data_IF_873694747193
#
_entry.id   IF_873694747193
#
_cell.length_a   1.000
_cell.length_b   1.000
_cell.length_c   1.000
_cell.angle_alpha   90.00
_cell.angle_beta   90.00
_cell.angle_gamma   90.00
#
_symmetry.space_group_name_H-M   'P 1'
#
loop_
_entity.id
_entity.type
_entity.pdbx_description
1 polymer ?
#
# COMPACT_ATOMS: atom_id res chain seq x y z
N UNK A 1 3.92 -37.66 -43.61
CA UNK A 1 2.85 -37.60 -42.22
C UNK A 1 3.74 -36.92 -41.61
N UNK A 2 3.99 -35.43 -41.21
CA UNK A 2 4.64 -35.06 -40.09
C UNK A 2 3.33 -34.64 -38.70
N UNK A 3 4.36 -35.27 -37.45
CA UNK A 3 3.65 -35.67 -35.87
C UNK A 3 3.52 -33.90 -35.56
N UNK A 4 2.24 -34.45 -35.11
CA UNK A 4 2.02 -32.91 -34.46
C UNK A 4 2.38 -32.60 -33.00
N UNK A 5 3.69 -31.60 -33.12
CA UNK A 5 4.00 -31.46 -31.65
C UNK A 5 3.13 -30.72 -30.97
N UNK A 6 2.27 -30.91 -29.62
CA UNK A 6 1.62 -30.46 -28.47
C UNK A 6 2.50 -29.07 -27.96
N UNK A 7 2.27 -28.28 -28.15
CA UNK A 7 2.57 -27.01 -27.55
C UNK A 7 1.84 -26.76 -26.06
N UNK A 8 2.36 -27.59 -24.78
CA UNK A 8 1.76 -27.48 -23.76
C UNK A 8 2.03 -26.15 -23.39
N UNK A 9 1.14 -25.16 -23.10
CA UNK A 9 1.34 -23.24 -22.43
C UNK A 9 1.84 -23.28 -21.42
N UNK A 10 3.77 -23.43 -21.57
CA UNK A 10 4.21 -22.96 -20.52
C UNK A 10 3.80 -21.66 -19.81
N UNK A 11 4.05 -21.90 -18.68
CA UNK A 11 3.82 -20.87 -16.92
C UNK A 11 4.26 -19.79 -17.40
N UNK A 12 4.52 -18.51 -17.60
CA UNK A 12 5.14 -16.90 -18.10
C UNK A 12 5.95 -16.61 -16.90
N UNK A 13 6.21 -17.73 -15.36
CA UNK A 13 7.43 -17.30 -14.68
C UNK A 13 8.54 -18.01 -14.88
N UNK A 14 9.01 -18.25 -16.27
CA UNK A 14 9.73 -19.18 -16.11
C UNK A 14 10.67 -18.52 -17.38
N UNK A 15 10.66 -17.25 -17.70
CA UNK A 15 11.21 -16.57 -18.71
C UNK A 15 12.53 -16.19 -18.14
N UNK A 16 13.69 -16.72 -18.30
CA UNK A 16 14.81 -16.21 -17.86
C UNK A 16 15.19 -15.12 -18.92
N UNK A 17 15.96 -13.70 -18.36
CA UNK A 17 16.25 -13.30 -19.34
C UNK A 17 17.52 -12.94 -19.29
N UNK A 18 18.47 -13.00 -21.24
CA UNK A 18 19.80 -12.96 -21.23
C UNK A 18 20.52 -12.58 -20.40
N UNK A 19 20.56 -12.39 -19.10
CA UNK A 19 21.18 -11.54 -18.43
C UNK A 19 21.45 -12.56 -17.10
N UNK A 20 20.76 -14.15 -17.46
CA UNK A 20 20.85 -15.00 -16.05
C UNK A 20 20.25 -14.37 -14.85
N UNK A 21 19.55 -13.16 -14.94
CA UNK A 21 18.96 -12.91 -13.33
C UNK A 21 17.67 -13.21 -13.27
N UNK A 22 16.82 -13.73 -12.80
CA UNK A 22 15.36 -14.13 -12.70
C UNK A 22 14.77 -12.79 -12.69
N UNK A 23 13.80 -12.72 -13.43
CA UNK A 23 12.89 -11.26 -13.07
C UNK A 23 11.97 -11.55 -11.56
N UNK A 24 12.94 -10.84 -10.36
CA UNK A 24 12.17 -11.21 -9.76
C UNK A 24 11.04 -10.26 -10.00
N UNK A 25 9.74 -10.71 -9.56
CA UNK A 25 8.80 -9.64 -9.65
C UNK A 25 8.39 -8.60 -8.95
N UNK A 26 8.51 -7.60 -9.80
CA UNK A 26 8.55 -6.26 -10.03
C UNK A 26 6.89 -5.80 -8.56
N UNK A 27 7.42 -4.83 -8.04
CA UNK A 27 5.98 -4.21 -7.38
C UNK A 27 4.91 -4.35 -8.17
N UNK A 28 4.99 -3.68 -9.66
CA UNK A 28 4.03 -3.79 -10.25
C UNK A 28 3.50 -5.18 -11.14
N UNK A 29 4.56 -6.38 -10.79
CA UNK A 29 3.94 -7.54 -11.35
C UNK A 29 3.38 -8.04 -10.33
N UNK A 30 3.66 -7.84 -9.19
CA UNK A 30 2.78 -8.60 -8.11
C UNK A 30 1.42 -7.62 -7.72
N UNK A 31 1.49 -6.18 -7.93
CA UNK A 31 0.20 -5.57 -7.83
C UNK A 31 -0.43 -5.92 -9.04
N UNK A 32 -0.25 -6.35 -10.71
CA UNK A 32 -0.93 -6.68 -11.68
C UNK A 32 -1.48 -8.04 -11.31
N UNK A 33 -0.70 -9.03 -10.82
CA UNK A 33 -0.92 -10.71 -10.38
C UNK A 33 -2.23 -10.34 -9.41
N UNK A 34 -2.06 -8.86 -8.36
CA UNK A 34 -3.11 -9.01 -7.24
C UNK A 34 -4.54 -8.49 -7.84
N UNK A 35 -4.15 -7.21 -8.69
CA UNK A 35 -5.62 -6.48 -9.66
C UNK A 35 -6.30 -7.78 -10.32
N UNK A 36 -5.50 -8.73 -11.08
CA UNK A 36 -6.20 -9.92 -12.06
C UNK A 36 -7.29 -10.87 -11.01
N UNK A 37 -7.33 -11.01 -9.89
CA UNK A 37 -7.79 -12.19 -8.94
C UNK A 37 -9.61 -11.37 -8.53
N UNK A 38 -9.57 -9.79 -8.93
CA UNK A 38 -10.93 -9.40 -8.52
C UNK A 38 -12.48 -9.94 -9.35
N UNK A 39 -12.99 -10.85 -8.74
CA UNK A 39 -14.33 -10.87 -8.90
C UNK A 39 -15.13 -9.70 -8.40
N UNK A 40 -16.19 -9.54 -8.23
CA UNK A 40 -16.44 -8.36 -7.70
C UNK A 40 -16.70 -8.52 -5.94
N UNK A 41 -15.57 -7.68 -5.45
CA UNK A 41 -14.89 -7.72 -4.84
C UNK A 41 -15.89 -7.56 -3.21
N UNK A 42 -16.38 -8.57 -2.76
CA UNK A 42 -16.60 -8.01 -1.28
C UNK A 42 -15.47 -7.38 -0.59
N UNK A 43 -16.01 -6.04 0.11
CA UNK A 43 -14.67 -5.22 0.63
C UNK A 43 -13.77 -6.09 1.74
N UNK A 44 -13.19 -6.62 1.62
CA UNK A 44 -12.71 -7.89 2.61
C UNK A 44 -11.94 -6.53 3.63
N UNK A 45 -12.47 -6.55 5.15
CA UNK A 45 -11.98 -5.38 5.96
C UNK A 45 -11.11 -6.80 7.12
N UNK A 46 -9.69 -5.74 7.67
CA UNK A 46 -9.12 -6.58 8.84
C UNK A 46 -9.49 -5.77 9.66
N UNK A 47 -8.36 -5.88 10.96
CA UNK A 47 -8.51 -5.06 12.05
C UNK A 47 -7.46 -4.33 12.34
N UNK A 48 -7.11 -3.39 12.08
CA UNK A 48 -5.79 -2.20 12.28
C UNK A 48 -4.62 -2.92 12.73
N UNK A 49 -4.63 -3.89 13.81
CA UNK A 49 -3.61 -4.76 14.32
C UNK A 49 -2.97 -5.98 13.27
N UNK A 50 -3.54 -6.57 12.74
CA UNK A 50 -3.25 -7.28 11.78
C UNK A 50 -3.00 -6.41 9.92
N UNK A 51 -3.65 -5.58 9.84
CA UNK A 51 -2.71 -3.88 8.88
C UNK A 51 -1.34 -3.97 9.54
N UNK A 52 -0.83 -3.77 10.70
CA UNK A 52 0.02 -3.06 10.92
C UNK A 52 0.91 -4.21 10.79
N UNK A 53 0.85 -5.52 11.38
CA UNK A 53 1.51 -6.13 11.38
C UNK A 53 1.77 -6.68 9.77
N UNK A 54 1.22 -6.91 9.05
CA UNK A 54 1.04 -6.95 7.81
C UNK A 54 2.07 -6.06 7.22
N UNK A 55 2.09 -4.64 7.14
CA UNK A 55 2.74 -3.32 7.02
C UNK A 55 4.28 -3.54 7.92
N UNK A 56 4.58 -4.15 8.71
CA UNK A 56 5.54 -4.59 9.52
C UNK A 56 6.54 -5.11 8.88
N UNK A 57 6.26 -6.68 8.63
CA UNK A 57 6.58 -7.36 7.66
C UNK A 57 7.32 -7.02 6.81
N UNK A 58 6.15 -6.29 5.79
CA UNK A 58 6.93 -5.87 4.61
C UNK A 58 7.87 -4.83 4.57
N UNK A 59 8.10 -4.06 5.13
CA UNK A 59 9.00 -2.49 6.16
C UNK A 59 10.45 -3.53 5.93
N UNK A 60 10.22 -4.51 7.12
CA UNK A 60 11.39 -5.57 7.23
C UNK A 60 12.23 -6.25 6.07
N UNK A 61 10.91 -6.64 5.17
CA UNK A 61 11.59 -7.53 3.63
C UNK A 61 12.25 -6.52 2.82
N UNK A 62 11.48 -5.23 2.97
CA UNK A 62 12.02 -3.95 1.92
C UNK A 62 13.75 -3.52 2.79
N UNK A 63 13.45 -3.19 3.75
CA UNK A 63 15.23 -2.82 4.71
C UNK A 63 15.74 -3.55 4.19
N UNK A 64 15.72 -5.23 4.41
CA UNK A 64 17.03 -5.73 3.92
C UNK A 64 17.15 -5.70 2.11
N UNK A 65 15.70 -5.93 1.37
CA UNK A 65 16.21 -5.82 0.22
C UNK A 65 17.08 -4.85 -0.47
N UNK A 66 16.83 -3.58 0.28
CA UNK A 66 17.07 -1.80 -0.01
C UNK A 66 18.37 -1.88 0.87
N UNK A 67 19.21 -3.04 1.19
CA UNK A 67 20.44 -2.56 2.01
C UNK A 67 20.27 -2.25 3.26
N UNK A 68 19.65 -1.98 3.49
CA UNK A 68 18.92 -0.76 5.16
C UNK A 68 18.97 0.16 4.70
N UNK A 69 19.34 1.19 3.27
CA UNK A 69 18.81 2.28 3.08
C UNK A 69 17.87 2.80 3.78
N UNK A 70 17.14 2.60 4.42
CA UNK A 70 16.09 3.50 5.38
C UNK A 70 15.83 2.58 6.67
N UNK A 71 15.32 3.27 7.72
CA UNK A 71 14.84 2.93 8.98
C UNK A 71 13.45 2.99 9.33
N UNK A 72 13.00 2.66 10.38
CA UNK A 72 11.35 2.74 10.06
C UNK A 72 11.24 2.76 11.42
N UNK A 73 9.74 3.26 11.94
CA UNK A 73 9.09 3.28 13.41
C UNK A 73 7.93 3.46 13.13
N UNK A 74 7.07 2.61 14.21
CA UNK A 74 5.61 2.01 14.21
C UNK A 74 5.21 2.86 15.66
N UNK A 75 4.45 3.68 15.55
CA UNK A 75 3.68 4.47 16.89
C UNK A 75 2.23 4.35 17.04
N UNK A 76 1.76 3.38 17.19
CA UNK A 76 0.17 2.87 17.18
C UNK A 76 -0.01 2.49 17.89
N UNK A 77 -1.17 3.04 19.09
CA UNK A 77 -1.28 2.53 20.41
C UNK A 77 -2.25 1.09 20.19
N UNK A 78 -1.83 0.03 20.89
CA UNK A 78 -2.88 -0.86 21.11
C UNK A 78 -4.16 -0.92 21.31
N UNK A 79 -4.83 0.08 21.88
CA UNK A 79 -5.65 0.68 21.60
C UNK A 79 -6.77 0.68 20.24
N UNK A 80 -5.74 1.00 19.22
CA UNK A 80 -6.33 1.40 18.03
C UNK A 80 -6.78 -0.10 16.95
N UNK A 81 -6.30 -1.32 17.81
CA UNK A 81 -5.79 -2.68 16.88
C UNK A 81 -6.78 -3.39 16.48
N UNK A 82 -8.11 -2.98 17.38
CA UNK A 82 -9.27 -3.85 17.21
C UNK A 82 -10.66 -3.46 15.83
N UNK A 83 -10.01 -1.95 15.76
CA UNK A 83 -11.15 -1.37 14.89
C UNK A 83 -10.94 -1.44 13.33
N UNK A 84 -11.68 -2.12 12.83
CA UNK A 84 -11.71 -2.23 11.35
C UNK A 84 -11.07 -1.22 10.49
N UNK A 85 -10.08 -1.95 9.11
CA UNK A 85 -10.06 -1.20 8.24
C UNK A 85 -9.73 -1.80 6.72
N UNK A 86 -10.05 -1.36 5.42
CA UNK A 86 -9.80 -2.69 4.41
C UNK A 86 -8.52 -2.81 4.19
N UNK A 87 -8.13 -3.75 3.62
CA UNK A 87 -7.49 -4.82 3.58
C UNK A 87 -6.30 -3.66 2.86
N UNK A 88 -5.08 -4.00 3.07
CA UNK A 88 -3.97 -3.44 1.92
C UNK A 88 -3.87 -1.79 1.66
N UNK A 89 -4.70 -1.51 3.15
CA UNK A 89 -4.85 0.31 2.70
C UNK A 89 -3.56 0.75 3.35
N UNK A 90 -2.50 0.28 4.20
CA UNK A 90 -0.89 0.75 4.22
C UNK A 90 -0.54 0.38 3.67
N UNK A 91 0.08 -0.87 2.79
CA UNK A 91 0.78 -1.26 2.33
C UNK A 91 1.50 -0.58 1.19
N UNK A 92 -0.02 -0.14 -0.21
CA UNK A 92 0.87 0.81 -1.38
C UNK A 92 1.36 2.33 -0.74
N UNK A 93 0.71 2.68 0.16
CA UNK A 93 1.24 3.80 1.23
C UNK A 93 2.54 3.94 1.27
N UNK A 94 3.32 2.82 2.19
CA UNK A 94 4.63 2.47 2.17
C UNK A 94 5.45 2.14 0.82
N UNK A 95 4.47 1.54 0.24
CA UNK A 95 5.21 1.56 -1.60
C UNK A 95 5.93 2.42 -1.90
N UNK A 96 5.08 3.34 -2.26
CA UNK A 96 5.21 5.03 -2.39
C UNK A 96 6.54 5.66 -1.74
N UNK A 97 6.63 5.41 -0.38
CA UNK A 97 7.04 6.39 0.46
C UNK A 97 8.62 5.83 0.27
N UNK A 98 8.93 4.19 0.12
CA UNK A 98 10.05 3.36 -0.51
C UNK A 98 10.44 3.86 -1.92
N UNK A 99 9.57 3.58 -2.84
CA UNK A 99 10.08 3.40 -4.38
C UNK A 99 10.31 4.78 -4.38
N UNK A 100 9.58 5.86 -4.31
CA UNK A 100 9.73 7.47 -4.20
C UNK A 100 10.62 8.23 -3.56
N UNK A 101 10.52 7.99 -2.18
CA UNK A 101 11.27 8.89 -1.33
C UNK A 101 13.03 8.23 -0.97
N UNK A 102 13.07 7.04 -1.41
CA UNK A 102 14.66 6.60 -1.37
C UNK A 102 15.59 5.87 -2.03
N UNK A 103 15.15 6.05 -3.18
CA UNK A 103 15.94 5.42 -4.41
C UNK A 103 17.09 6.35 -4.57
N UNK A 104 17.60 7.67 -3.82
CA UNK A 104 18.44 8.00 -3.88
C UNK A 104 19.59 7.60 -3.63
N UNK A 105 20.70 7.58 -4.34
CA UNK A 105 21.56 6.93 -3.42
C UNK A 105 22.47 8.33 -2.43
N UNK A 106 23.05 7.48 -1.20
CA UNK A 106 23.92 8.24 -0.47
C UNK A 106 22.78 9.08 0.31
N UNK A 107 21.70 8.93 0.54
CA UNK A 107 20.44 9.66 1.72
C UNK A 107 19.51 8.30 2.90
N UNK A 108 20.15 8.26 3.74
CA UNK A 108 19.52 7.10 4.61
C UNK A 108 17.81 7.90 4.97
N UNK A 109 16.64 7.05 4.76
CA UNK A 109 15.25 7.21 4.50
C UNK A 109 14.94 6.79 6.12
N UNK A 110 14.00 8.00 6.58
CA UNK A 110 12.84 7.46 7.41
C UNK A 110 11.58 6.85 7.22
N UNK A 111 10.87 6.23 7.53
CA UNK A 111 9.47 6.05 7.76
C UNK A 111 8.89 5.90 8.95
N UNK A 112 7.83 6.81 9.22
CA UNK A 112 7.35 6.53 10.96
C UNK A 112 5.66 6.55 10.44
N UNK A 113 5.07 5.50 10.74
CA UNK A 113 3.85 5.78 11.40
C UNK A 113 3.51 5.85 12.37
N UNK A 114 2.20 6.68 12.10
CA UNK A 114 1.77 7.47 13.61
C UNK A 114 0.12 6.94 13.45
N UNK A 115 -0.20 6.08 14.59
CA UNK A 115 -1.71 6.12 14.64
C UNK A 115 -2.09 6.73 16.49
N UNK A 116 -3.27 7.59 15.63
CA UNK A 116 -3.89 8.59 16.66
C UNK A 116 -5.83 8.51 16.36
N UNK A 117 -6.13 8.72 17.87
CA UNK A 117 -8.02 8.74 17.79
C UNK A 117 -7.97 10.05 18.54
N UNK A 118 -8.86 10.28 17.43
CA UNK A 118 -9.31 11.83 17.25
C UNK A 118 -10.71 11.76 17.77
N UNK A 119 -11.61 11.74 18.93
CA UNK A 119 -13.44 11.81 19.38
C UNK A 119 -13.51 11.00 18.28
N UNK A 120 -14.13 10.15 17.24
CA UNK A 120 -14.60 9.94 16.80
C UNK A 120 -14.25 9.00 15.53
N UNK A 121 -12.84 9.63 15.07
CA UNK A 121 -12.00 9.24 13.96
C UNK A 121 -10.99 8.96 14.61
N UNK A 122 -10.54 7.76 13.64
CA UNK A 122 -8.95 7.51 13.46
C UNK A 122 -8.22 7.82 12.24
N UNK A 123 -6.96 8.31 12.76
CA UNK A 123 -5.97 9.20 11.45
C UNK A 123 -4.72 8.20 11.68
N UNK A 124 -4.04 7.01 10.84
CA UNK A 124 -3.21 7.02 10.23
C UNK A 124 -2.25 7.86 9.56
N UNK A 125 -1.31 8.41 9.97
CA UNK A 125 0.19 8.97 9.53
C UNK A 125 0.99 8.18 8.54
N UNK A 126 1.51 8.05 7.75
CA UNK A 126 2.77 7.41 7.36
C UNK A 126 3.50 9.14 6.53
N UNK A 127 4.72 9.14 7.67
CA UNK A 127 5.77 10.55 7.49
C UNK A 127 7.30 9.40 6.86
N UNK A 128 7.17 10.04 5.93
CA UNK A 128 8.88 9.97 5.73
C UNK A 128 9.85 11.36 4.92
N UNK A 129 10.85 11.05 5.17
CA UNK A 129 11.80 12.60 4.99
C UNK A 129 12.37 12.19 3.51
N UNK A 130 11.83 11.61 2.64
CA UNK A 130 12.53 11.27 1.27
C UNK A 130 12.44 12.53 0.44
N UNK A 131 12.87 12.18 -1.12
CA UNK A 131 12.78 13.30 -1.96
C UNK A 131 11.44 14.67 -2.10
N UNK A 132 10.22 13.69 -1.51
CA UNK A 132 9.23 14.38 -1.62
C UNK A 132 8.85 14.48 -2.99
N UNK A 133 7.72 15.52 -3.21
CA UNK A 133 6.66 15.54 -4.13
C UNK A 133 7.02 17.08 -4.48
N UNK A 134 7.14 17.30 -6.33
CA UNK A 134 6.94 18.59 -6.56
C UNK A 134 5.13 19.11 -6.57
N UNK A 135 4.89 20.52 -6.74
CA UNK A 135 3.62 21.49 -6.21
C UNK A 135 2.65 20.79 -7.62
N UNK A 136 3.71 20.63 -9.05
CA UNK A 136 3.17 19.84 -10.29
C UNK A 136 2.36 19.02 -9.86
N UNK A 137 3.55 17.76 -9.06
CA UNK A 137 2.85 16.57 -9.21
C UNK A 137 1.77 16.41 -8.12
N UNK A 138 1.75 17.03 -7.12
CA UNK A 138 0.85 17.30 -5.97
C UNK A 138 -0.73 17.82 -6.70
N UNK A 139 -0.64 18.75 -7.67
CA UNK A 139 -1.57 19.15 -8.41
C UNK A 139 -2.04 18.25 -9.01
N UNK A 140 -1.45 17.29 -10.06
CA UNK A 140 -2.16 16.38 -10.40
C UNK A 140 -2.93 14.98 -9.58
N UNK A 141 -2.33 15.26 -8.49
CA UNK A 141 -2.77 14.06 -7.54
C UNK A 141 -4.06 14.48 -6.60
N UNK A 142 -4.33 15.40 -6.87
CA UNK A 142 -5.36 16.04 -6.35
C UNK A 142 -6.45 16.69 -6.72
N UNK A 143 -6.34 16.96 -8.51
CA UNK A 143 -6.80 16.42 -9.93
C UNK A 143 -7.86 15.05 -10.20
N UNK A 144 -6.86 14.38 -9.65
CA UNK A 144 -7.29 13.21 -10.08
C UNK A 144 -8.78 12.37 -9.01
N UNK A 145 -9.01 13.43 -7.77
CA UNK A 145 -10.25 13.55 -7.25
C UNK A 145 -11.82 14.34 -8.27
N UNK A 146 -11.01 14.80 -9.45
CA UNK A 146 -12.17 14.91 -10.36
C UNK A 146 -12.21 14.20 -11.69
N UNK A 147 -12.09 12.78 -11.58
CA UNK A 147 -12.49 11.82 -12.99
C UNK A 147 -11.87 11.12 -13.86
N UNK A 148 -10.53 12.10 -13.83
CA UNK A 148 -9.18 11.58 -14.49
C UNK A 148 -8.19 10.70 -13.76
N UNK A 149 -8.38 9.19 -14.27
CA UNK A 149 -7.34 7.66 -13.80
C UNK A 149 -6.10 8.01 -14.29
N UNK A 150 -5.28 8.76 -13.52
CA UNK A 150 -3.65 8.56 -13.60
C UNK A 150 -3.05 8.50 -12.46
N UNK A 151 -3.63 7.77 -11.25
CA UNK A 151 -2.22 7.20 -10.15
C UNK A 151 -3.23 6.14 -9.65
N UNK A 152 -2.46 4.99 -9.45
CA UNK A 152 -3.09 3.58 -9.44
C UNK A 152 -3.33 4.02 -7.87
N UNK A 153 -2.59 4.42 -6.96
CA UNK A 153 -2.26 4.42 -5.51
C UNK A 153 -2.80 5.31 -5.00
N UNK A 154 -2.68 6.36 -4.60
CA UNK A 154 -3.82 7.18 -3.27
C UNK A 154 -5.73 6.83 -4.00
N UNK A 155 -5.35 7.17 -5.18
CA UNK A 155 -7.11 7.72 -5.00
C UNK A 155 -7.42 6.06 -5.25
N UNK A 156 -7.37 5.11 -5.40
CA UNK A 156 -7.82 3.87 -5.42
C UNK A 156 -8.18 3.20 -3.72
N UNK A 157 -7.12 3.93 -2.69
CA UNK A 157 -6.91 3.65 -1.39
C UNK A 157 -8.10 4.93 -0.51
N UNK A 158 -8.63 6.16 -1.60
CA UNK A 158 -9.73 6.80 -1.10
C UNK A 158 -10.86 6.39 -1.51
N UNK A 159 -10.98 5.81 -2.91
CA UNK A 159 -12.49 4.73 -2.92
C UNK A 159 -12.95 3.69 -2.02
N UNK A 160 -11.29 2.69 -2.00
CA UNK A 160 -12.29 1.86 -0.85
C UNK A 160 -12.50 2.04 0.26
N UNK A 161 -11.97 3.25 1.01
CA UNK A 161 -11.94 4.14 2.56
C UNK A 161 -13.06 4.47 2.60
N UNK A 162 -13.61 5.58 0.59
CA UNK A 162 -14.89 5.91 0.80
C UNK A 162 -16.17 4.49 0.45
N UNK A 163 -15.75 3.44 0.17
CA UNK A 163 -17.16 2.46 -0.07
C UNK A 163 -16.98 2.04 1.33
N UNK A 164 -16.43 1.72 2.44
CA UNK A 164 -16.54 0.94 3.39
C UNK A 164 -17.21 2.00 4.67
N UNK A 165 -16.43 3.34 4.76
CA UNK A 165 -16.97 4.26 5.91
C UNK A 165 -17.66 5.31 5.27
N UNK A 166 -18.16 5.52 4.03
CA UNK A 166 -18.78 6.95 3.83
C UNK A 166 -18.02 7.93 3.37
N UNK A 167 -18.85 8.74 2.62
CA UNK A 167 -17.92 10.28 2.72
C UNK A 167 -17.20 10.82 3.77
N UNK A 168 -17.33 10.17 5.40
CA UNK A 168 -16.13 10.89 6.09
C UNK A 168 -14.79 10.37 6.44
N UNK A 169 -14.56 9.53 5.34
CA UNK A 169 -13.21 8.71 5.39
C UNK A 169 -12.24 9.84 4.22
N UNK A 170 -11.56 9.92 4.48
CA UNK A 170 -10.41 10.67 3.56
C UNK A 170 -9.08 10.53 3.82
N UNK A 171 -8.26 10.89 2.51
CA UNK A 171 -6.74 10.23 2.03
C UNK A 171 -6.49 11.82 1.57
N UNK A 172 -5.33 12.49 3.05
CA UNK A 172 -4.30 13.35 2.45
C UNK A 172 -3.35 13.58 2.33
N UNK A 173 -2.55 14.13 1.00
CA UNK A 173 -1.06 14.23 0.73
C UNK A 173 -0.46 15.50 1.22
N UNK A 174 0.67 15.83 2.06
CA UNK A 174 1.29 17.03 1.95
C UNK A 174 2.91 16.57 1.64
N UNK A 175 3.50 17.38 1.04
CA UNK A 175 4.83 16.75 0.60
C UNK A 175 5.41 18.42 0.29
N UNK A 176 6.84 18.34 0.33
CA UNK A 176 7.47 19.50 -0.23
C UNK A 176 9.02 18.83 -0.37
N UNK A 177 9.44 19.18 -1.64
CA UNK A 177 10.79 18.90 -2.38
C UNK A 177 11.36 18.92 -1.08
N UNK A 178 12.36 17.81 -1.42
CA UNK A 178 13.49 17.49 -0.32
C UNK A 178 13.03 17.12 1.15
N UNK A 179 11.51 17.96 1.68
CA UNK A 179 11.39 17.64 3.04
C UNK A 179 10.32 16.21 3.29
N UNK A 180 10.17 15.60 2.02
CA UNK A 180 9.38 14.62 3.01
C UNK A 180 7.92 14.50 2.14
N UNK A 181 7.47 13.33 2.38
CA UNK A 181 6.18 13.59 2.25
C UNK A 181 5.11 12.94 3.68
N UNK A 182 3.98 13.52 3.93
CA UNK A 182 3.15 12.79 4.81
C UNK A 182 1.62 12.37 4.14
N UNK A 183 1.11 11.06 4.39
CA UNK A 183 0.25 10.69 3.65
C UNK A 183 -0.63 10.61 5.05
N UNK A 184 -1.98 11.08 5.00
CA UNK A 184 -2.62 10.72 6.57
C UNK A 184 -4.32 10.21 5.71
N UNK A 185 -4.28 9.09 6.32
CA UNK A 185 -5.52 8.00 6.45
C UNK A 185 -6.25 8.10 7.62
N UNK A 186 -7.96 9.63 7.35
CA UNK A 186 -8.34 8.96 8.53
C UNK A 186 -9.74 8.88 8.06
N UNK A 187 -10.64 7.98 8.92
CA UNK A 187 -11.78 7.28 9.17
C UNK A 187 -12.82 6.82 9.93
N UNK A 188 -13.74 6.89 10.05
CA UNK A 188 -14.62 7.30 11.89
C UNK A 188 -14.27 5.60 12.26
N UNK A 189 -14.29 5.56 13.88
CA UNK A 189 -14.31 4.16 14.63
C UNK A 189 -14.99 3.58 13.68
N UNK A 190 -14.44 1.79 13.73
CA UNK A 190 -15.83 0.72 13.66
C UNK A 190 -15.13 -0.55 13.88
N UNK A 191 -15.87 -0.87 14.72
CA UNK A 191 -15.31 -2.43 15.50
C UNK A 191 -15.48 -3.44 14.15
N UNK A 192 -14.46 -4.28 14.36
CA UNK A 192 -14.84 -5.57 13.66
C UNK A 192 -16.07 -5.79 14.24
N UNK A 193 -16.96 -6.90 13.29
CA UNK A 193 -18.12 -7.19 14.09
C UNK A 193 -18.16 -8.98 13.26
N UNK A 194 -18.28 -9.37 14.69
CA UNK A 194 -18.19 -10.96 14.54
C UNK A 194 -18.11 -11.30 13.36
N UNK A 195 -19.42 -11.09 12.90
CA UNK A 195 -19.61 -11.87 11.41
C UNK A 195 -18.43 -11.60 10.01
N UNK A 196 -17.25 -10.90 10.14
CA UNK A 196 -16.79 -10.32 9.17
C UNK A 196 -15.35 -11.86 9.69
N UNK A 197 -15.24 -12.55 10.53
CA UNK A 197 -14.75 -13.88 10.84
C UNK A 197 -15.38 -14.77 10.10
N UNK A 198 -14.95 -14.92 8.65
CA UNK A 198 -15.22 -16.36 8.06
C UNK A 198 -14.28 -17.29 8.40
N UNK A 199 -14.85 -18.59 9.66
CA UNK A 199 -14.30 -19.49 10.28
C UNK A 199 -13.89 -20.63 9.09
N UNK A 200 -13.97 -20.30 8.03
CA UNK A 200 -13.24 -21.09 6.74
C UNK A 200 -12.19 -21.60 6.68
N UNK A 201 -11.64 -21.11 7.42
CA UNK A 201 -9.94 -21.65 7.33
C UNK A 201 -9.26 -23.06 8.71
N UNK A 202 -10.20 -23.26 8.84
CA UNK A 202 -9.56 -25.16 9.23
C UNK A 202 -9.72 -26.03 8.24
#
# INVERSE_FOLDING_TARGET
MPLATHWSRGNPLLAMNRSGRSPLATPELIFALKASESSPMEMSSINIGSEIKIAEHYLQIMQRRYRESFSFRIDISEGLWEYAIPKLTLQPLLENSIIHGFVVPGKSGQILLIGMEQQEEICIKIIDNGAGISDTRLGEIRAIKEGRKTSFGIASIQERLQLYFGNAAWVRVQSRVEGGTTVSVCFPKKNMLNSDYDEDWL
#
